data_IF_593213621413
#
_entry.id   IF_593213621413
#
_cell.length_a   1.000
_cell.length_b   1.000
_cell.length_c   1.000
_cell.angle_alpha   90.00
_cell.angle_beta   90.00
_cell.angle_gamma   90.00
#
_symmetry.space_group_name_H-M   'P 1'
#
loop_
_entity.id
_entity.type
_entity.pdbx_description
1 polymer ?
#
# COMPACT_ATOMS: atom_id res chain seq x y z
N UNK A 1 -28.94 -7.47 4.15
CA UNK A 1 -27.23 -7.43 4.26
C UNK A 1 -26.82 -6.31 3.34
N UNK A 2 -26.21 -5.49 3.54
CA UNK A 2 -25.69 -4.44 3.12
C UNK A 2 -24.67 -4.82 2.13
N UNK A 3 -23.95 -4.66 0.87
CA UNK A 3 -23.16 -5.14 0.20
C UNK A 3 -21.89 -4.07 1.05
N UNK A 4 -21.20 -5.13 1.31
CA UNK A 4 -19.52 -4.96 1.76
C UNK A 4 -18.84 -4.56 0.14
N UNK A 5 -18.15 -3.37 -0.57
CA UNK A 5 -17.60 -3.27 -1.18
C UNK A 5 -15.88 -3.41 -0.91
N UNK A 6 -15.06 -4.45 -1.43
CA UNK A 6 -14.01 -4.50 -1.23
C UNK A 6 -12.68 -3.85 -1.73
N UNK A 7 -12.28 -2.39 -1.91
CA UNK A 7 -11.56 -2.29 -2.85
C UNK A 7 -10.19 -2.26 -2.39
N UNK A 8 -9.44 -3.17 -3.61
CA UNK A 8 -8.15 -3.28 -3.12
C UNK A 8 -7.16 -2.23 -3.98
N UNK A 9 -6.26 -1.40 -3.83
CA UNK A 9 -5.63 -0.38 -4.65
C UNK A 9 -4.61 -1.25 -5.40
N UNK A 10 -4.97 -1.10 -6.51
CA UNK A 10 -3.77 -1.82 -7.70
C UNK A 10 -3.94 -0.74 -9.13
N UNK A 11 -2.74 -0.93 -9.04
CA UNK A 11 -2.46 -0.05 -10.52
C UNK A 11 -1.76 -1.45 -12.07
N UNK A 12 -3.45 -1.95 -12.15
CA UNK A 12 -3.22 -2.70 -13.17
C UNK A 12 -3.42 -2.33 -14.31
N UNK A 13 -2.32 -2.69 -15.52
CA UNK A 13 -2.83 -2.29 -16.60
C UNK A 13 -3.17 -3.41 -17.44
N UNK A 14 -4.07 -2.91 -18.39
CA UNK A 14 -4.60 -3.88 -19.72
C UNK A 14 -3.22 -3.83 -20.54
N UNK A 15 -2.80 -4.80 -20.36
CA UNK A 15 -2.02 -5.13 -21.95
C UNK A 15 -2.64 -6.80 -22.19
N UNK A 16 -2.96 -7.19 -23.52
CA UNK A 16 -3.45 -7.61 -24.68
C UNK A 16 -4.23 -8.83 -24.19
N UNK A 17 -4.06 -9.89 -23.28
CA UNK A 17 -4.00 -10.36 -22.43
C UNK A 17 -4.45 -10.61 -20.85
N UNK A 18 -3.90 -9.62 -20.56
CA UNK A 18 -3.20 -9.89 -18.83
C UNK A 18 -3.42 -8.51 -17.95
N UNK A 19 -4.57 -8.71 -16.97
CA UNK A 19 -4.46 -7.64 -15.65
C UNK A 19 -3.05 -7.38 -15.46
N UNK A 20 -2.16 -6.84 -15.61
CA UNK A 20 -0.64 -7.05 -14.91
C UNK A 20 -0.90 -5.88 -14.13
N UNK A 21 -1.04 -6.22 -12.46
CA UNK A 21 -0.90 -4.95 -11.76
C UNK A 21 0.63 -4.99 -11.38
N UNK A 22 0.68 -3.65 -11.56
CA UNK A 22 2.40 -3.60 -11.12
C UNK A 22 2.61 -3.32 -9.81
N UNK A 23 4.03 -4.40 -9.26
CA UNK A 23 4.29 -3.74 -7.72
C UNK A 23 4.56 -2.38 -7.93
N UNK A 24 3.98 -1.72 -7.21
CA UNK A 24 4.28 -0.69 -6.44
C UNK A 24 5.66 -0.33 -5.99
N UNK A 25 6.77 0.21 -6.23
CA UNK A 25 8.35 0.12 -5.29
C UNK A 25 7.87 1.03 -4.20
N UNK A 26 8.46 0.19 -2.98
CA UNK A 26 8.50 1.04 -1.41
C UNK A 26 9.93 2.06 -1.41
N UNK A 27 9.54 3.39 -2.27
CA UNK A 27 10.39 3.62 -2.95
C UNK A 27 9.80 5.47 -2.69
N UNK A 28 10.30 6.36 -1.94
CA UNK A 28 9.85 8.01 -1.52
C UNK A 28 10.95 8.38 -2.00
N UNK A 29 11.04 9.52 -2.37
CA UNK A 29 11.05 10.73 -2.27
C UNK A 29 10.94 12.28 -1.99
N UNK A 30 11.75 12.48 -0.92
CA UNK A 30 11.74 13.88 -0.24
C UNK A 30 12.58 15.28 -0.61
N UNK A 31 12.37 16.20 -0.69
CA UNK A 31 13.19 17.48 -1.14
C UNK A 31 14.05 17.42 -0.36
N UNK A 32 15.03 18.78 -0.25
CA UNK A 32 16.27 18.79 0.91
C UNK A 32 15.55 19.16 1.87
N UNK A 33 14.41 19.91 2.51
CA UNK A 33 13.86 20.53 3.10
C UNK A 33 12.81 19.43 4.11
N UNK A 34 13.02 18.04 3.33
CA UNK A 34 11.91 16.80 4.15
C UNK A 34 11.12 16.97 3.37
N UNK A 35 10.34 17.61 2.75
CA UNK A 35 8.64 17.30 2.43
C UNK A 35 8.41 16.44 1.11
N UNK A 36 7.30 16.00 0.99
CA UNK A 36 7.50 14.68 0.41
C UNK A 36 6.88 15.24 -1.06
N UNK A 37 7.64 14.63 -2.02
CA UNK A 37 7.66 14.86 -3.37
C UNK A 37 7.20 13.34 -4.22
N UNK A 38 7.36 12.53 -4.15
CA UNK A 38 6.86 11.59 -5.05
C UNK A 38 7.42 10.42 -4.07
N UNK A 39 6.26 9.01 -4.82
CA UNK A 39 6.29 7.77 -4.43
C UNK A 39 6.63 6.83 -5.43
N UNK A 40 6.77 5.28 -4.96
CA UNK A 40 6.58 4.35 -6.20
C UNK A 40 7.95 4.20 -7.41
N UNK A 41 7.42 4.16 -8.46
CA UNK A 41 8.37 4.44 -9.95
C UNK A 41 8.55 5.68 -9.99
N UNK A 42 7.29 6.69 -9.88
CA UNK A 42 7.82 8.19 -9.80
C UNK A 42 9.06 8.72 -9.09
N UNK A 43 9.43 8.18 -7.52
CA UNK A 43 9.93 8.55 -6.85
C UNK A 43 11.46 8.44 -7.72
N UNK A 44 11.55 7.20 -8.15
CA UNK A 44 13.07 6.37 -8.37
C UNK A 44 13.17 7.12 -9.75
N UNK A 45 12.36 7.57 -10.74
CA UNK A 45 12.22 8.01 -11.93
C UNK A 45 12.87 9.37 -11.83
N UNK A 46 12.42 10.40 -11.07
CA UNK A 46 12.73 11.47 -10.60
C UNK A 46 14.26 11.79 -10.13
N UNK A 47 14.73 10.62 -9.18
CA UNK A 47 15.97 10.84 -8.40
C UNK A 47 16.94 10.37 -9.40
N UNK A 48 16.62 9.43 -10.31
CA UNK A 48 17.94 9.40 -11.69
C UNK A 48 17.61 10.63 -12.76
N UNK A 49 16.79 11.28 -12.63
CA UNK A 49 17.05 12.40 -13.30
C UNK A 49 17.61 13.90 -12.77
N UNK A 50 17.86 13.42 -11.67
CA UNK A 50 18.84 14.78 -10.94
C UNK A 50 20.00 14.73 -11.34
N UNK A 51 20.65 15.64 -11.89
CA UNK A 51 21.93 15.86 -11.35
C UNK A 51 22.96 15.88 -10.49
N UNK A 52 24.27 14.67 -10.25
CA UNK A 52 24.58 14.51 -9.06
C UNK A 52 24.81 15.10 -7.94
N UNK A 53 25.13 16.64 -8.18
CA UNK A 53 25.09 18.15 -7.55
C UNK A 53 23.89 18.20 -6.52
N UNK A 54 22.76 18.10 -7.28
CA UNK A 54 21.52 17.89 -6.73
C UNK A 54 21.02 16.91 -5.95
N UNK A 55 21.05 15.90 -6.35
CA UNK A 55 20.93 14.20 -5.39
C UNK A 55 21.81 14.01 -4.40
N UNK A 56 22.64 14.91 -4.07
CA UNK A 56 23.20 15.00 -2.61
C UNK A 56 22.40 15.53 -1.96
N UNK A 57 21.90 16.34 -2.06
CA UNK A 57 20.58 17.11 -1.18
C UNK A 57 19.22 16.76 -1.24
N UNK A 58 18.89 16.11 -2.03
CA UNK A 58 17.71 15.17 -2.47
C UNK A 58 18.07 13.88 -1.46
N UNK A 59 16.63 13.51 -0.53
CA UNK A 59 16.12 12.39 0.08
C UNK A 59 15.57 11.27 -0.28
N UNK A 60 16.49 9.80 -1.11
CA UNK A 60 15.79 8.81 -1.75
C UNK A 60 15.42 7.88 -0.65
N UNK A 61 14.74 6.90 -0.28
CA UNK A 61 14.70 5.30 0.13
C UNK A 61 13.98 5.07 -0.89
N UNK A 62 14.76 3.79 -1.08
CA UNK A 62 14.44 3.07 -1.48
C UNK A 62 14.20 1.56 -0.49
N UNK A 63 13.14 0.34 -1.37
CA UNK A 63 12.40 -0.53 -0.45
C UNK A 63 12.51 -0.48 0.80
N UNK A 64 11.95 0.55 1.35
CA UNK A 64 12.20 1.48 3.01
C UNK A 64 11.86 0.19 4.08
N UNK A 65 10.65 -0.15 3.34
CA UNK A 65 9.82 -0.90 3.77
C UNK A 65 10.79 -2.51 4.41
N UNK A 66 11.81 -2.84 3.52
CA UNK A 66 12.79 -3.52 4.31
C UNK A 66 13.37 -3.74 5.00
N UNK A 67 14.10 -2.22 5.20
CA UNK A 67 14.61 -1.48 6.06
C UNK A 67 13.84 -1.27 7.28
N UNK A 68 12.24 -0.67 7.43
CA UNK A 68 11.38 -1.24 8.58
C UNK A 68 11.73 -2.58 9.24
N UNK A 69 11.46 -3.52 8.57
CA UNK A 69 11.40 -4.92 8.53
C UNK A 69 12.59 -5.32 9.47
N UNK A 70 13.85 -4.84 8.75
CA UNK A 70 15.00 -5.35 9.41
C UNK A 70 15.57 -4.56 11.27
N UNK A 71 14.28 -4.10 11.33
CA UNK A 71 14.52 -3.37 12.70
C UNK A 71 13.60 -4.02 13.88
N UNK A 72 14.65 -4.16 15.04
CA UNK A 72 14.08 -5.11 16.10
C UNK A 72 13.33 -4.77 16.95
N UNK A 73 13.09 -3.18 16.75
CA UNK A 73 11.95 -2.61 16.98
C UNK A 73 11.77 -1.52 17.25
N UNK A 74 10.54 -1.29 16.44
CA UNK A 74 10.08 0.22 15.59
C UNK A 74 9.55 0.79 17.02
N UNK A 75 10.29 1.97 16.97
CA UNK A 75 10.07 3.20 17.84
C UNK A 75 9.95 5.04 16.99
N UNK A 76 9.50 6.07 17.94
CA UNK A 76 9.66 7.18 17.18
C UNK A 76 11.08 7.82 16.99
N UNK A 77 12.42 7.21 17.35
CA UNK A 77 13.62 7.65 17.54
C UNK A 77 14.08 6.51 16.18
N UNK A 78 13.55 5.95 15.63
CA UNK A 78 13.79 5.02 14.32
C UNK A 78 14.21 5.77 13.38
N UNK A 79 15.08 5.66 12.56
CA UNK A 79 15.89 6.71 11.56
C UNK A 79 15.80 5.46 10.57
N UNK A 80 15.52 6.04 9.39
CA UNK A 80 15.97 5.08 8.03
C UNK A 80 17.05 6.17 7.41
N UNK A 81 17.75 5.31 6.77
CA UNK A 81 19.49 5.99 5.69
C UNK A 81 18.78 6.12 4.52
N UNK A 82 18.72 7.24 4.06
CA UNK A 82 18.67 7.86 2.67
C UNK A 82 19.51 7.46 1.75
N UNK A 83 19.33 7.04 0.19
CA UNK A 83 20.80 6.83 -0.59
C UNK A 83 21.86 7.67 -0.21
N UNK A 84 21.78 8.93 -0.40
CA UNK A 84 23.11 9.88 -0.30
C UNK A 84 23.60 9.79 1.76
N UNK A 85 23.46 8.86 2.16
CA UNK A 85 23.43 8.82 3.97
C UNK A 85 22.63 9.69 4.48
N UNK A 86 21.96 10.16 3.92
CA UNK A 86 20.84 11.59 5.32
C UNK A 86 20.18 10.58 6.10
N UNK A 87 20.22 10.90 7.07
CA UNK A 87 18.83 10.18 8.25
C UNK A 87 17.74 11.13 8.68
N UNK A 88 16.55 10.09 8.05
CA UNK A 88 15.03 10.50 8.93
C UNK A 88 14.14 9.99 9.28
N UNK A 89 13.50 9.97 9.72
CA UNK A 89 12.36 9.65 10.70
C UNK A 89 11.70 8.37 9.91
N UNK A 90 11.73 7.68 10.50
CA UNK A 90 10.76 6.32 10.17
C UNK A 90 9.07 6.59 10.12
N UNK A 91 8.87 7.09 11.00
CA UNK A 91 7.79 7.50 11.46
C UNK A 91 7.37 8.47 10.82
N UNK A 92 8.12 9.49 10.42
CA UNK A 92 7.79 10.09 9.20
C UNK A 92 7.86 9.99 7.54
N UNK A 93 8.57 8.88 7.43
CA UNK A 93 8.41 8.45 5.97
C UNK A 93 7.19 7.76 5.89
N UNK A 94 6.96 6.81 6.77
CA UNK A 94 5.70 6.05 6.97
C UNK A 94 4.34 6.94 7.09
N UNK A 95 4.14 7.87 7.71
CA UNK A 95 2.91 8.70 7.69
C UNK A 95 2.74 9.53 6.12
N UNK A 96 3.81 10.07 5.60
CA UNK A 96 3.61 10.70 4.36
C UNK A 96 3.57 9.52 3.27
N UNK A 97 3.91 8.05 3.39
CA UNK A 97 3.65 7.05 2.39
C UNK A 97 2.67 7.11 2.20
N UNK A 98 1.66 6.64 4.04
CA UNK A 98 -0.07 6.48 3.55
C UNK A 98 -0.94 7.89 3.98
N UNK A 99 -0.08 9.04 3.82
CA UNK A 99 -0.62 10.52 3.06
C UNK A 99 -1.05 10.26 1.46
N UNK A 100 0.20 9.95 0.93
CA UNK A 100 0.01 9.65 -0.47
C UNK A 100 -1.01 8.21 -0.72
N UNK A 101 -1.16 7.13 -0.21
CA UNK A 101 -1.65 6.21 -0.41
C UNK A 101 -3.32 6.56 -0.20
N UNK A 102 -3.60 7.14 1.15
CA UNK A 102 -4.99 7.87 1.49
C UNK A 102 -5.29 8.37 0.03
N UNK A 103 -5.02 9.35 -0.36
CA UNK A 103 -4.77 10.38 -1.37
C UNK A 103 -5.59 9.59 -2.62
N UNK A 104 -4.37 9.09 -3.29
CA UNK A 104 -4.65 7.80 -4.41
C UNK A 104 -5.90 6.91 -4.54
N UNK A 105 -5.98 6.59 -3.15
CA UNK A 105 -7.51 5.69 -3.19
C UNK A 105 -8.59 6.56 -3.20
N UNK A 106 -8.72 7.69 -2.47
CA UNK A 106 -9.58 8.70 -2.57
C UNK A 106 -9.80 9.23 -4.03
N UNK A 107 -9.15 9.52 -4.80
CA UNK A 107 -9.39 9.84 -5.95
C UNK A 107 -9.87 8.92 -6.97
N UNK A 108 -9.32 7.44 -6.80
CA UNK A 108 -9.68 6.42 -7.49
C UNK A 108 -11.53 6.12 -6.98
N UNK A 109 -11.62 6.69 -5.67
CA UNK A 109 -13.13 6.09 -5.51
C UNK A 109 -14.05 7.34 -5.67
N UNK A 110 -13.29 8.28 -6.10
CA UNK A 110 -14.30 9.99 -6.60
C UNK A 110 -14.73 10.29 -7.93
N UNK A 111 -13.42 8.99 -8.69
CA UNK A 111 -13.55 8.92 -10.13
C UNK A 111 -14.83 8.38 -10.78
N UNK A 112 -15.08 7.39 -10.19
CA UNK A 112 -16.12 6.48 -10.38
C UNK A 112 -17.78 6.56 -9.65
N UNK A 113 -17.53 7.81 -8.74
CA UNK A 113 -18.60 7.91 -8.04
C UNK A 113 -19.52 9.74 -8.01
N UNK A 114 -20.05 9.95 -8.35
CA UNK A 114 -21.09 11.18 -8.02
C UNK A 114 -21.30 11.70 -6.40
N UNK A 115 -20.99 10.94 -5.67
CA UNK A 115 -21.68 10.91 -4.44
C UNK A 115 -20.65 11.12 -3.18
N UNK A 116 -20.58 12.14 -3.03
CA UNK A 116 -20.00 13.31 -1.85
C UNK A 116 -19.38 12.52 -0.35
N UNK A 117 -20.84 11.78 -0.52
CA UNK A 117 -21.08 11.04 0.94
C UNK A 117 -20.17 9.94 1.11
N UNK A 118 -19.37 9.07 0.41
CA UNK A 118 -18.61 7.68 1.09
C UNK A 118 -17.41 8.01 1.76
N UNK A 119 -16.69 9.40 2.01
CA UNK A 119 -15.51 9.73 2.53
C UNK A 119 -15.67 9.38 4.05
N UNK A 120 -17.07 9.09 4.54
CA UNK A 120 -17.33 8.75 6.41
C UNK A 120 -17.63 7.22 6.77
N UNK A 121 -17.49 6.87 5.48
CA UNK A 121 -18.14 4.98 5.67
C UNK A 121 -16.56 3.93 5.62
N UNK A 122 -15.83 4.50 4.65
CA UNK A 122 -14.41 3.78 4.80
C UNK A 122 -13.49 2.76 5.70
N UNK A 123 -13.66 2.06 5.79
CA UNK A 123 -12.92 1.04 6.93
C UNK A 123 -11.72 1.03 5.87
N UNK A 124 -10.25 1.39 6.74
CA UNK A 124 -8.95 0.62 6.51
C UNK A 124 -8.47 -0.09 6.95
N UNK A 125 -7.72 -1.07 5.85
CA UNK A 125 -6.43 -2.25 6.42
C UNK A 125 -5.88 -1.90 5.80
N UNK A 126 -4.53 -2.07 6.82
CA UNK A 126 -3.02 -1.86 6.83
C UNK A 126 -2.48 -3.45 7.15
N UNK A 127 -1.97 -3.51 6.12
CA UNK A 127 -1.31 -5.25 6.18
C UNK A 127 -0.11 -5.14 7.16
N UNK A 128 0.43 -5.87 7.87
CA UNK A 128 1.56 -6.02 8.22
C UNK A 128 2.17 -7.37 7.91
N UNK A 129 3.89 -7.71 7.84
CA UNK A 129 4.83 -8.47 8.34
C UNK A 129 4.27 -9.27 8.80
N UNK A 130 4.32 -11.03 8.97
CA UNK A 130 4.39 -11.64 10.26
C UNK A 130 5.41 -11.47 11.05
N UNK A 131 4.92 -11.55 12.73
CA UNK A 131 6.01 -11.49 13.98
C UNK A 131 6.03 -9.63 14.04
N UNK A 132 5.68 -9.12 13.59
CA UNK A 132 5.42 -7.76 14.23
C UNK A 132 4.97 -7.73 15.44
N UNK A 133 5.46 -7.16 16.33
CA UNK A 133 5.17 -7.03 18.49
C UNK A 133 4.25 -6.27 18.11
N UNK A 134 3.12 -6.16 19.36
CA UNK A 134 1.85 -5.60 19.24
C UNK A 134 1.97 -3.91 19.40
N UNK A 135 3.78 -3.07 20.29
CA UNK A 135 4.30 -2.37 19.49
C UNK A 135 4.50 -1.56 18.34
N UNK A 136 4.85 -2.52 17.43
CA UNK A 136 5.44 -1.77 15.97
C UNK A 136 4.35 -2.28 15.29
N UNK A 137 2.66 -3.00 15.56
CA UNK A 137 1.35 -2.83 15.08
C UNK A 137 0.91 -1.37 15.63
N UNK A 138 1.28 -1.18 16.57
CA UNK A 138 0.89 0.71 17.35
C UNK A 138 2.03 1.38 16.55
N UNK A 139 2.74 1.57 16.58
CA UNK A 139 3.61 2.18 15.36
C UNK A 139 2.86 2.19 14.06
N UNK A 140 2.84 1.85 13.41
CA UNK A 140 1.73 1.72 12.50
C UNK A 140 0.39 2.57 12.62
N UNK A 141 -0.32 2.09 13.72
CA UNK A 141 -1.75 3.00 13.81
C UNK A 141 -1.18 4.79 14.12
N UNK A 142 -0.56 4.72 14.81
CA UNK A 142 -0.54 5.95 15.17
C UNK A 142 -0.04 6.88 13.91
N UNK A 143 0.59 6.01 13.23
CA UNK A 143 1.41 6.71 11.62
C UNK A 143 0.08 6.94 10.97
N UNK A 144 -0.82 5.95 10.73
CA UNK A 144 -1.93 6.14 10.41
C UNK A 144 -3.10 7.17 10.59
N UNK A 145 -2.83 7.28 12.02
CA UNK A 145 -3.53 8.61 12.35
C UNK A 145 -2.97 9.97 12.28
N UNK A 146 -1.85 9.90 11.91
CA UNK A 146 -1.17 11.41 11.55
C UNK A 146 -1.31 11.70 10.49
N UNK A 147 -1.78 10.56 9.47
CA UNK A 147 -1.81 10.74 7.92
C UNK A 147 -3.46 10.90 7.65
N UNK A 148 -4.00 10.83 9.31
CA UNK A 148 -5.31 11.14 9.05
C UNK A 148 -6.28 10.03 8.08
N UNK A 149 -5.63 8.52 8.18
CA UNK A 149 -6.44 7.81 7.74
C UNK A 149 -7.54 7.60 8.17
N UNK A 150 -7.12 7.35 9.57
CA UNK A 150 -8.04 7.13 10.57
C UNK A 150 -8.17 8.07 11.87
N UNK A 151 -9.18 8.08 12.60
CA UNK A 151 -9.37 8.67 14.25
C UNK A 151 -9.19 7.78 15.23
N UNK A 152 -8.76 8.21 16.11
CA UNK A 152 -8.12 7.54 17.56
C UNK A 152 -9.63 7.81 18.04
N UNK A 153 -10.41 8.48 17.58
CA UNK A 153 -12.15 8.70 18.05
C UNK A 153 -12.78 7.68 17.51
N UNK A 154 -12.39 6.97 16.47
CA UNK A 154 -12.81 6.11 15.42
C UNK A 154 -12.38 4.74 15.17
N UNK A 155 -11.98 3.88 16.47
CA UNK A 155 -10.63 3.45 16.30
C UNK A 155 -11.12 2.02 15.36
N UNK A 156 -12.63 1.42 15.07
CA UNK A 156 -12.94 0.47 14.01
C UNK A 156 -13.22 0.85 12.52
N UNK A 157 -12.40 2.38 12.43
CA UNK A 157 -12.31 2.73 10.88
C UNK A 157 -10.95 2.04 10.64
N UNK A 158 -9.96 1.27 11.48
CA UNK A 158 -8.58 1.16 11.28
C UNK A 158 -8.83 -0.31 11.30
N UNK A 159 -8.32 -1.65 10.54
CA UNK A 159 -8.08 -2.95 10.63
C UNK A 159 -6.06 -2.62 10.51
N UNK A 160 -5.66 -3.21 11.94
CA UNK A 160 -3.80 -3.64 11.49
C UNK A 160 -4.32 -5.08 11.24
N UNK A 161 -3.92 -6.47 10.24
CA UNK A 161 -3.53 -7.44 10.09
C UNK A 161 -2.37 -7.52 9.81
N UNK A 162 -2.09 -9.39 10.02
CA UNK A 162 -0.91 -9.27 9.54
C UNK A 162 -1.30 -10.11 7.75
N UNK A 163 0.29 -9.82 7.18
CA UNK A 163 -0.41 -10.44 6.12
C UNK A 163 -1.00 -12.02 5.64
N UNK A 164 -0.79 -12.82 6.42
CA UNK A 164 -0.92 -14.36 6.59
C UNK A 164 -2.06 -14.48 6.70
N UNK A 165 -2.79 -13.63 7.72
CA UNK A 165 -4.24 -13.71 8.11
C UNK A 165 -5.27 -13.00 7.21
N UNK A 166 -4.47 -11.87 6.52
CA UNK A 166 -4.95 -11.26 5.60
C UNK A 166 -5.70 -12.24 3.92
N UNK A 167 -4.16 -12.97 4.17
CA UNK A 167 -4.29 -13.86 2.84
C UNK A 167 -5.01 -15.45 3.07
N UNK A 168 -5.37 -15.58 4.25
CA UNK A 168 -5.80 -16.66 4.65
C UNK A 168 -7.78 -16.33 4.07
N UNK A 169 -7.86 -14.98 4.75
CA UNK A 169 -9.58 -14.76 4.55
C UNK A 169 -10.02 -14.50 3.53
N UNK A 170 -8.83 -13.87 2.49
CA UNK A 170 -9.20 -14.12 0.94
C UNK A 170 -9.15 -15.22 0.12
N UNK A 171 -8.12 -16.06 0.54
CA UNK A 171 -8.39 -17.11 0.08
C UNK A 171 -10.03 -18.45 0.27
N UNK A 172 -10.23 -17.87 1.46
CA UNK A 172 -11.51 -18.66 2.13
C UNK A 172 -12.62 -17.75 1.16
N UNK A 173 -12.29 -16.46 1.11
CA UNK A 173 -13.41 -16.10 0.04
C UNK A 173 -13.58 -16.46 -1.63
N UNK A 174 -12.61 -16.71 -2.05
CA UNK A 174 -12.13 -17.03 -3.08
C UNK A 174 -13.19 -19.00 -3.13
N UNK A 175 -13.17 -19.65 -2.15
CA UNK A 175 -13.11 -20.91 -2.26
C UNK A 175 -14.65 -20.93 -2.11
N UNK A 176 -15.41 -20.01 -1.61
CA UNK A 176 -17.03 -20.09 -1.32
C UNK A 176 -17.22 -19.55 -2.37
N UNK A 177 -16.90 -18.39 -3.62
CA UNK A 177 -17.02 -18.02 -4.36
C UNK A 177 -17.58 -18.73 -5.54
N UNK A 178 -16.52 -19.72 -5.27
CA UNK A 178 -15.91 -20.98 -6.68
C UNK A 178 -17.38 -21.88 -6.18
N UNK A 179 -17.96 -21.86 -4.86
CA UNK A 179 -19.40 -22.69 -4.61
C UNK A 179 -20.45 -22.42 -4.74
N UNK A 180 -20.64 -21.23 -5.36
CA UNK A 180 -22.43 -20.36 -5.30
C UNK A 180 -22.07 -20.53 -6.57
N UNK A 181 -23.42 -20.78 -7.17
CA UNK A 181 -24.22 -20.72 -8.71
C UNK A 181 -23.62 -19.15 -9.33
N UNK A 182 -23.06 -19.09 -10.42
CA UNK A 182 -22.66 -17.89 -10.61
C UNK A 182 -23.86 -16.55 -10.57
N UNK A 183 -24.98 -16.69 -10.66
CA UNK A 183 -26.60 -15.92 -10.67
C UNK A 183 -26.72 -15.54 -9.54
N UNK A 184 -25.86 -15.10 -8.45
CA UNK A 184 -26.14 -14.65 -6.94
C UNK A 184 -24.57 -13.75 -6.33
N UNK A 185 -23.87 -13.65 -6.99
CA UNK A 185 -22.70 -12.83 -6.70
C UNK A 185 -22.41 -12.17 -7.73
N UNK A 186 -22.43 -10.82 -7.57
CA UNK A 186 -22.01 -9.51 -8.27
C UNK A 186 -20.65 -8.93 -7.72
N UNK A 187 -19.58 -9.84 -7.73
CA UNK A 187 -18.15 -9.64 -7.54
C UNK A 187 -17.85 -8.59 -8.65
N UNK A 188 -17.88 -7.85 -8.83
CA UNK A 188 -17.34 -6.45 -9.65
C UNK A 188 -15.86 -6.46 -9.76
N UNK A 189 -15.68 -7.71 -10.62
CA UNK A 189 -14.38 -7.52 -10.78
C UNK A 189 -13.99 -6.92 -12.59
N UNK A 190 -14.19 -5.90 -13.07
CA UNK A 190 -13.96 -5.47 -14.38
C UNK A 190 -13.09 -6.28 -14.85
N UNK A 191 -13.18 -6.88 -16.60
CA UNK A 191 -12.63 -8.08 -16.93
C UNK A 191 -13.74 -9.06 -17.99
N UNK A 192 -13.85 -8.37 -18.82
CA UNK A 192 -14.60 -9.28 -19.65
C UNK A 192 -14.33 -10.41 -20.27
N UNK A 193 -15.00 -11.80 -20.06
CA UNK A 193 -14.23 -12.92 -20.41
C UNK A 193 -13.95 -13.17 -21.68
N UNK A 194 -12.88 -14.02 -22.02
CA UNK A 194 -12.47 -15.43 -22.83
C UNK A 194 -11.55 -16.36 -22.42
N UNK A 195 -11.47 -17.28 -23.11
CA UNK A 195 -11.19 -18.40 -22.91
C UNK A 195 -9.74 -18.66 -23.42
N UNK A 196 -8.68 -19.35 -22.59
CA UNK A 196 -7.48 -19.91 -23.42
C UNK A 196 -6.55 -20.13 -21.95
N UNK A 197 -5.49 -21.05 -22.86
CA UNK A 197 -4.85 -22.42 -21.53
C UNK A 197 -3.37 -21.96 -21.03
N UNK A 198 -3.09 -21.89 -20.09
CA UNK A 198 -2.22 -23.06 -19.27
C UNK A 198 -1.11 -21.77 -18.94
N UNK A 199 -0.26 -22.04 -18.48
CA UNK A 199 1.61 -22.05 -18.08
C UNK A 199 2.12 -20.24 -17.78
N UNK A 200 2.51 -20.39 -16.62
CA UNK A 200 3.81 -20.77 -16.34
C UNK A 200 3.93 -19.70 -14.78
N UNK A 201 4.57 -20.25 -13.77
CA UNK A 201 5.43 -19.36 -13.06
C UNK A 201 6.37 -18.54 -13.41
N UNK A 202 6.49 -17.70 -12.22
CA UNK A 202 7.74 -17.25 -12.14
C UNK A 202 8.36 -16.48 -10.71
N UNK A 203 9.14 -17.39 -10.47
CA UNK A 203 9.94 -17.02 -9.20
C UNK A 203 10.87 -15.77 -9.09
N UNK A 204 10.69 -14.89 -8.42
CA UNK A 204 11.64 -13.61 -7.75
C UNK A 204 11.16 -13.15 -6.60
N UNK A 205 12.11 -13.97 -5.36
CA UNK A 205 12.03 -14.13 -4.50
C UNK A 205 12.54 -12.77 -3.81
N UNK A 206 12.00 -11.52 -3.17
CA UNK A 206 12.81 -10.55 -2.66
C UNK A 206 11.63 -9.44 -2.17
N UNK A 207 10.35 -9.05 -2.56
CA UNK A 207 9.52 -8.67 -2.81
C UNK A 207 8.58 -8.59 -1.36
N UNK A 208 9.35 -7.51 -0.41
CA UNK A 208 8.55 -7.00 0.73
C UNK A 208 7.11 -6.99 0.74
N UNK A 209 5.73 -7.46 1.00
CA UNK A 209 4.66 -6.62 -0.22
C UNK A 209 3.42 -5.84 1.30
N UNK A 210 3.22 -4.58 0.60
CA UNK A 210 2.53 -3.71 1.35
C UNK A 210 0.86 -3.96 1.21
N UNK A 211 0.28 -4.97 1.63
CA UNK A 211 -1.22 -5.37 1.10
C UNK A 211 -2.51 -3.89 1.84
#
# INVERSE_FOLDING_TARGET
RDACHMYTMRRCAENEHRLVCQKTLTSILLTPDGQFHSFGYNARKHYLSLCPQEAQHWLYFSNFKKDLYQHDKLNMDTVLVASNGGKFSAFEILTLSLKFFKREALEQLTSDAENDCAKQVIRWVITVPAGWTSSDKQFIRQAAYEAGIASSTRQEQLYIVEETEATSVYCRTLQICDRIPQNTVECFVQGSERQGSSHWFSEDSTATYFT
#
